data_IF_648622581597
#
_entry.id   IF_648622581597
#
_cell.length_a   1.000
_cell.length_b   1.000
_cell.length_c   1.000
_cell.angle_alpha   90.00
_cell.angle_beta   90.00
_cell.angle_gamma   90.00
#
_symmetry.space_group_name_H-M   'P 1'
#
loop_
_entity.id
_entity.type
_entity.pdbx_description
1 polymer ?
#
# COMPACT_ATOMS: atom_id res chain seq x y z
N UNK A 1 -19.47 12.48 -4.14
CA UNK A 1 -18.19 12.33 -4.77
C UNK A 1 -17.26 13.61 -4.00
N UNK A 2 -16.07 12.88 -2.87
CA UNK A 2 -15.82 14.16 -2.61
C UNK A 2 -14.80 15.20 -3.57
N UNK A 3 -14.73 16.57 -3.01
CA UNK A 3 -14.18 17.49 -3.62
C UNK A 3 -13.31 17.64 -4.74
N UNK A 4 -12.05 16.48 -3.47
CA UNK A 4 -10.95 16.71 -3.99
C UNK A 4 -10.35 15.34 -5.24
N UNK A 5 -11.36 14.73 -5.37
CA UNK A 5 -11.05 13.78 -6.63
C UNK A 5 -11.89 14.20 -7.94
N UNK A 6 -13.04 15.22 -7.75
CA UNK A 6 -13.62 15.91 -8.94
C UNK A 6 -12.75 16.53 -10.11
N UNK A 7 -11.47 16.52 -9.69
CA UNK A 7 -10.67 17.48 -11.29
C UNK A 7 -10.31 15.88 -11.39
N UNK A 8 -10.08 14.78 -11.19
CA UNK A 8 -9.41 13.73 -11.91
C UNK A 8 -10.25 12.99 -12.55
N UNK A 9 -11.84 13.02 -12.03
CA UNK A 9 -13.10 12.44 -13.42
C UNK A 9 -12.70 13.69 -13.94
N UNK A 10 -13.28 14.77 -14.06
CA UNK A 10 -13.24 16.01 -15.22
C UNK A 10 -12.17 16.07 -15.74
N UNK A 11 -11.18 16.14 -15.91
CA UNK A 11 -9.53 16.02 -16.78
C UNK A 11 -10.04 14.55 -17.65
N UNK A 12 -10.64 13.51 -17.23
CA UNK A 12 -10.62 12.41 -17.74
C UNK A 12 -9.55 11.26 -16.96
N UNK A 13 -8.74 11.69 -16.50
CA UNK A 13 -7.21 10.97 -15.86
C UNK A 13 -7.74 10.06 -14.81
N UNK A 14 -8.70 9.94 -14.31
CA UNK A 14 -9.37 8.50 -13.84
C UNK A 14 -9.75 7.34 -14.48
N UNK A 15 -10.25 7.78 -15.58
CA UNK A 15 -10.75 6.68 -15.91
C UNK A 15 -10.64 6.71 -18.04
N UNK A 16 -9.34 7.32 -18.18
CA UNK A 16 -8.90 7.77 -19.72
C UNK A 16 -8.04 6.34 -20.02
N UNK A 17 -7.73 6.41 -21.48
CA UNK A 17 -6.83 5.48 -22.45
C UNK A 17 -5.51 5.23 -22.04
N UNK A 18 -4.70 6.59 -21.57
CA UNK A 18 -3.55 6.09 -21.16
C UNK A 18 -3.09 5.52 -19.53
N UNK A 19 -4.41 5.62 -18.97
CA UNK A 19 -4.18 5.11 -17.79
C UNK A 19 -4.57 3.41 -17.93
N UNK A 20 -5.42 2.47 -18.76
CA UNK A 20 -5.12 1.60 -18.96
C UNK A 20 -4.48 0.70 -20.04
N UNK A 21 -4.15 1.84 -20.92
CA UNK A 21 -2.57 1.42 -21.71
C UNK A 21 -1.59 1.13 -20.69
N UNK A 22 -1.27 2.03 -19.68
CA UNK A 22 -0.41 2.00 -18.30
C UNK A 22 -0.15 1.03 -17.44
N UNK A 23 -1.65 0.30 -17.17
CA UNK A 23 -1.92 -0.37 -16.20
C UNK A 23 -1.84 -1.97 -17.05
N UNK A 24 -2.29 -2.13 -18.79
CA UNK A 24 -1.97 -3.12 -19.21
C UNK A 24 -0.46 -3.58 -19.35
N UNK A 25 0.28 -2.42 -19.86
CA UNK A 25 1.61 -2.44 -20.28
C UNK A 25 2.74 -2.83 -18.96
N UNK A 26 2.40 -2.16 -17.87
CA UNK A 26 2.88 -3.19 -16.28
C UNK A 26 2.27 -4.68 -16.08
N UNK A 27 1.33 -4.94 -16.61
CA UNK A 27 0.51 -6.46 -15.77
C UNK A 27 1.55 -7.56 -17.12
N UNK A 28 1.54 -7.03 -18.18
CA UNK A 28 2.10 -7.49 -19.11
C UNK A 28 3.91 -8.28 -18.93
N UNK A 29 4.46 -6.89 -18.36
CA UNK A 29 5.49 -6.90 -17.90
C UNK A 29 5.87 -7.14 -16.30
N UNK A 30 5.03 -7.25 -15.83
CA UNK A 30 4.80 -8.30 -14.45
C UNK A 30 4.91 -9.73 -14.80
N UNK A 31 3.88 -10.04 -15.43
CA UNK A 31 4.28 -11.33 -15.96
C UNK A 31 5.24 -11.49 -16.67
N UNK A 32 6.39 -11.02 -17.28
CA UNK A 32 7.42 -12.04 -18.04
C UNK A 32 8.43 -11.59 -17.12
N UNK A 33 8.64 -9.98 -15.69
CA UNK A 33 9.35 -10.68 -14.83
C UNK A 33 9.07 -11.99 -14.07
N UNK A 34 8.31 -11.93 -13.36
CA UNK A 34 7.31 -13.00 -12.87
C UNK A 34 8.06 -14.41 -13.24
N UNK A 35 8.26 -14.92 -14.66
CA UNK A 35 8.78 -16.41 -14.88
C UNK A 35 10.42 -16.23 -14.53
N UNK A 36 11.00 -15.07 -14.24
CA UNK A 36 12.52 -15.48 -14.19
C UNK A 36 13.05 -15.11 -15.48
N UNK A 37 12.84 -14.44 -16.82
CA UNK A 37 13.53 -14.80 -17.58
C UNK A 37 14.31 -13.43 -17.74
N UNK A 38 13.63 -12.51 -17.26
CA UNK A 38 14.03 -10.66 -17.14
C UNK A 38 15.09 -10.39 -15.89
N UNK A 39 15.74 -11.65 -15.34
CA UNK A 39 16.60 -11.14 -13.45
C UNK A 39 16.82 -10.07 -13.94
N UNK A 40 16.63 -8.83 -12.80
CA UNK A 40 17.87 -7.96 -12.05
C UNK A 40 19.10 -8.39 -11.80
N UNK A 41 20.53 -8.01 -11.84
CA UNK A 41 21.62 -8.69 -10.88
C UNK A 41 21.54 -8.17 -10.15
N UNK A 42 20.51 -7.57 -9.31
CA UNK A 42 20.11 -6.83 -8.04
C UNK A 42 19.22 -7.78 -7.00
N UNK A 43 18.44 -8.71 -7.97
CA UNK A 43 17.73 -9.68 -7.62
C UNK A 43 17.91 -10.87 -6.56
N UNK A 44 16.92 -10.94 -5.59
CA UNK A 44 17.52 -12.04 -4.75
C UNK A 44 16.95 -12.90 -5.89
N UNK A 45 18.25 -14.23 -5.24
CA UNK A 45 18.13 -15.45 -6.03
C UNK A 45 17.34 -16.56 -5.79
N UNK A 46 15.94 -16.57 -6.02
CA UNK A 46 14.71 -16.97 -5.52
C UNK A 46 14.65 -17.65 -6.73
N UNK A 47 13.83 -18.97 -6.49
CA UNK A 47 13.75 -20.33 -7.50
C UNK A 47 12.33 -19.22 -8.84
N UNK A 48 11.98 -20.00 -9.72
CA UNK A 48 11.36 -19.61 -10.09
C UNK A 48 9.68 -19.73 -10.12
N UNK A 49 9.75 -20.51 -9.42
CA UNK A 49 8.73 -21.07 -8.59
C UNK A 49 8.06 -20.00 -7.46
N UNK A 50 9.41 -20.21 -6.65
CA UNK A 50 9.06 -19.32 -5.87
C UNK A 50 9.09 -17.77 -6.07
N UNK A 51 9.51 -16.74 -7.09
CA UNK A 51 9.14 -15.88 -7.97
C UNK A 51 7.95 -15.75 -8.09
N UNK A 52 6.99 -16.92 -8.58
CA UNK A 52 5.66 -16.70 -9.25
C UNK A 52 4.90 -17.03 -7.76
N UNK A 53 4.79 -17.65 -6.75
CA UNK A 53 4.62 -17.45 -5.59
C UNK A 53 4.67 -16.34 -4.59
N UNK A 54 5.25 -15.52 -4.81
CA UNK A 54 5.32 -14.52 -4.03
C UNK A 54 4.72 -13.26 -4.89
N UNK A 55 4.88 -13.24 -6.24
CA UNK A 55 4.28 -12.39 -7.30
C UNK A 55 2.75 -12.46 -7.18
N UNK A 56 1.95 -13.45 -6.89
CA UNK A 56 1.18 -13.99 -7.17
C UNK A 56 -0.04 -13.79 -5.84
N UNK A 57 0.58 -13.74 -4.79
CA UNK A 57 0.28 -13.38 -3.34
C UNK A 57 0.48 -11.53 -3.20
N UNK A 58 1.59 -11.14 -3.61
CA UNK A 58 1.53 -9.74 -3.79
C UNK A 58 0.32 -8.98 -4.49
N UNK A 59 -0.13 -9.76 -5.56
CA UNK A 59 -1.10 -9.39 -6.61
C UNK A 59 -2.26 -9.47 -5.90
N UNK A 60 -2.67 -10.57 -5.05
CA UNK A 60 -3.39 -10.59 -4.62
C UNK A 60 -3.92 -9.68 -3.51
N UNK A 61 -2.71 -9.29 -2.57
CA UNK A 61 -2.76 -7.83 -1.71
C UNK A 61 -3.25 -6.74 -2.22
N UNK A 62 -2.15 -6.64 -3.61
CA UNK A 62 -2.63 -5.18 -4.17
C UNK A 62 -4.33 -4.90 -4.24
N UNK A 63 -4.64 -6.25 -4.77
CA UNK A 63 -6.12 -6.43 -5.31
C UNK A 63 -7.15 -6.42 -4.24
N UNK A 64 -6.42 -7.15 -2.85
CA UNK A 64 -7.38 -6.54 -1.64
C UNK A 64 -7.44 -5.14 -2.01
N UNK A 65 -6.13 -4.56 -1.57
CA UNK A 65 -6.28 -3.48 -1.59
C UNK A 65 -6.81 -2.60 -2.10
N UNK A 66 -6.91 -2.08 -3.26
CA UNK A 66 -7.54 -1.90 -3.83
C UNK A 66 -9.19 -1.85 -3.44
N UNK A 67 -9.84 -3.34 -3.96
CA UNK A 67 -10.92 -3.56 -3.49
C UNK A 67 -11.53 -2.49 -1.68
N UNK A 68 -10.64 -2.74 -1.13
CA UNK A 68 -10.86 -2.23 0.34
C UNK A 68 -10.80 -0.22 0.30
N UNK A 69 -10.27 0.13 -0.44
CA UNK A 69 -10.23 1.55 -0.78
C UNK A 69 -11.44 1.89 -1.33
N UNK A 70 -12.00 0.97 -3.16
CA UNK A 70 -12.57 1.55 -3.94
C UNK A 70 -14.39 1.37 -3.14
N UNK A 71 -14.31 2.32 -3.00
CA UNK A 71 -15.71 2.48 -2.30
C UNK A 71 -17.02 1.91 -3.20
N UNK A 72 -17.34 0.40 -3.15
CA UNK A 72 -18.31 -0.13 -3.59
C UNK A 72 -19.79 -0.23 -3.08
N UNK A 73 -20.52 -0.33 -3.07
CA UNK A 73 -22.02 -0.56 -2.32
C UNK A 73 -22.22 -1.28 -0.79
N UNK A 74 -21.01 -2.75 -1.13
CA UNK A 74 -20.70 -3.66 0.33
C UNK A 74 -19.98 -2.58 1.14
N UNK A 75 -19.38 -1.39 0.81
CA UNK A 75 -18.13 -1.40 2.32
C UNK A 75 -18.70 0.23 2.76
N UNK A 76 -19.65 0.87 3.45
CA UNK A 76 -19.94 1.73 3.77
C UNK A 76 -19.32 2.02 5.37
N UNK A 77 -18.15 2.95 4.54
CA UNK A 77 -17.26 3.55 5.12
C UNK A 77 -18.11 4.72 6.30
N UNK A 78 -18.00 4.66 7.42
CA UNK A 78 -18.64 5.60 8.33
C UNK A 78 -17.62 6.95 8.65
N UNK A 79 -17.87 8.03 8.31
CA UNK A 79 -16.75 9.39 8.80
C UNK A 79 -16.98 9.28 10.34
N UNK A 80 -15.96 9.35 10.75
CA UNK A 80 -15.71 9.59 12.78
C UNK A 80 -15.50 10.94 12.45
N UNK A 81 -16.12 11.45 12.47
CA UNK A 81 -15.91 13.49 12.83
C UNK A 81 -15.00 14.57 12.06
N UNK A 82 -16.02 15.56 12.38
CA UNK A 82 -15.45 17.13 12.58
C UNK A 82 -14.22 17.53 12.82
N UNK A 83 -12.76 16.77 12.52
CA UNK A 83 -11.70 17.38 12.41
C UNK A 83 -11.39 18.95 11.62
N UNK A 84 -11.14 19.86 12.22
CA UNK A 84 -11.16 21.11 11.62
C UNK A 84 -10.08 21.32 10.76
N UNK A 85 -9.69 19.92 10.26
CA UNK A 85 -8.69 19.89 9.23
C UNK A 85 -10.00 19.16 7.84
N UNK A 86 -10.20 20.63 6.88
CA UNK A 86 -10.94 19.70 5.67
C UNK A 86 -10.56 18.79 4.74
N UNK A 87 -9.33 18.46 5.05
CA UNK A 87 -8.19 17.20 3.76
C UNK A 87 -8.12 15.72 4.90
N UNK A 88 -8.88 15.35 5.83
CA UNK A 88 -8.48 14.64 6.74
C UNK A 88 -9.68 13.87 7.06
N UNK A 89 -10.62 13.01 6.37
CA UNK A 89 -11.95 12.39 6.52
C UNK A 89 -11.16 10.68 6.81
N UNK A 90 -11.49 10.33 8.25
CA UNK A 90 -11.06 9.38 8.62
C UNK A 90 -12.13 8.72 8.40
N UNK A 91 -12.16 7.55 7.42
CA UNK A 91 -13.43 6.60 7.41
C UNK A 91 -13.22 4.85 7.85
N UNK A 92 -14.24 4.69 9.17
CA UNK A 92 -13.36 3.77 9.35
C UNK A 92 -14.92 2.52 9.06
N UNK A 93 -14.43 1.27 8.45
CA UNK A 93 -15.41 0.11 8.08
C UNK A 93 -15.41 -1.02 8.79
N UNK A 94 -16.09 -1.72 9.16
CA UNK A 94 -17.19 -3.03 9.83
C UNK A 94 -16.75 -4.18 8.77
N UNK A 95 -15.53 -4.66 8.84
CA UNK A 95 -15.52 -6.32 7.86
C UNK A 95 -15.48 -7.63 9.39
N UNK A 96 -16.76 -8.18 8.85
CA UNK A 96 -17.29 -9.53 9.80
C UNK A 96 -17.26 -10.99 8.84
N UNK A 97 -16.46 -12.02 8.31
CA UNK A 97 -16.75 -12.92 7.86
C UNK A 97 -16.10 -12.81 6.36
N UNK A 98 -14.89 -11.70 6.61
CA UNK A 98 -14.84 -11.83 4.86
C UNK A 98 -13.60 -12.94 4.94
N UNK A 99 -13.52 -13.76 3.72
CA UNK A 99 -12.50 -15.22 3.71
C UNK A 99 -11.28 -14.91 3.36
N UNK A 100 -11.16 -13.62 3.20
CA UNK A 100 -9.65 -12.59 2.67
C UNK A 100 -9.26 -12.23 3.73
N UNK A 101 -9.78 -12.09 4.65
CA UNK A 101 -9.37 -11.47 5.85
C UNK A 101 -8.47 -12.32 6.82
N UNK A 102 -7.91 -12.52 7.58
CA UNK A 102 -6.74 -13.12 8.97
C UNK A 102 -8.74 -13.14 9.71
N UNK A 103 -8.45 -14.35 10.68
CA UNK A 103 -10.07 -14.30 11.93
C UNK A 103 -9.76 -13.24 12.84
N UNK A 104 -10.98 -12.37 12.52
CA UNK A 104 -11.01 -10.98 13.96
C UNK A 104 -11.57 -10.15 13.25
N UNK A 105 -12.07 -8.99 14.43
CA UNK A 105 -12.42 -7.84 14.21
C UNK A 105 -11.84 -6.37 13.98
N UNK A 106 -11.59 -6.14 12.10
CA UNK A 106 -10.90 -5.42 11.59
C UNK A 106 -11.22 -3.97 11.69
N UNK A 107 -10.47 -2.66 12.12
CA UNK A 107 -11.06 -1.51 11.59
C UNK A 107 -9.98 -0.83 10.73
N UNK A 108 -10.38 -0.50 9.54
CA UNK A 108 -9.71 0.02 8.90
C UNK A 108 -10.12 1.63 9.03
N UNK A 109 -8.90 2.65 8.37
CA UNK A 109 -8.94 3.81 8.57
C UNK A 109 -8.15 4.55 7.27
N UNK A 110 -8.79 5.48 6.59
CA UNK A 110 -7.95 6.26 5.54
C UNK A 110 -8.05 7.70 5.69
N UNK A 111 -7.49 7.93 4.79
CA UNK A 111 -7.55 9.41 4.76
C UNK A 111 -6.57 10.06 2.69
N UNK A 112 -7.42 11.28 2.30
CA UNK A 112 -6.53 11.89 1.20
C UNK A 112 -6.32 13.18 1.56
N UNK A 113 -4.84 13.27 1.22
CA UNK A 113 -4.42 14.83 1.43
C UNK A 113 -3.56 15.48 -0.13
N UNK A 114 -3.86 16.59 -0.21
CA UNK A 114 -2.59 16.97 -1.05
C UNK A 114 -1.60 17.54 -0.86
N UNK A 115 -0.69 17.00 -1.64
CA UNK A 115 0.97 17.48 -1.27
C UNK A 115 1.58 18.40 -2.20
N UNK A 116 2.42 19.63 -1.32
CA UNK A 116 2.60 19.94 -2.52
C UNK A 116 3.97 19.42 -3.67
N UNK A 117 4.90 18.47 -2.77
CA UNK A 117 5.70 17.29 -3.13
C UNK A 117 5.32 16.83 -4.43
N UNK A 118 6.64 16.74 -5.98
CA UNK A 118 5.73 15.68 -6.58
C UNK A 118 6.01 14.07 -6.44
N UNK A 119 4.96 13.70 -7.11
CA UNK A 119 4.47 12.23 -6.98
C UNK A 119 5.78 11.19 -6.72
N UNK A 120 6.81 11.33 -8.02
CA UNK A 120 8.17 10.81 -7.50
C UNK A 120 8.41 10.85 -6.23
N UNK A 121 8.81 12.50 -5.87
CA UNK A 121 9.34 12.56 -4.61
C UNK A 121 8.92 11.60 -3.12
N UNK A 122 7.00 11.71 -3.35
CA UNK A 122 6.64 11.07 -2.26
C UNK A 122 6.75 9.49 -2.64
N UNK A 123 6.67 9.12 -3.49
CA UNK A 123 7.07 7.42 -3.77
C UNK A 123 7.78 7.34 -3.37
N UNK A 124 9.35 7.53 -3.74
CA UNK A 124 10.46 7.17 -3.46
C UNK A 124 10.86 7.56 -1.83
N UNK A 125 10.03 8.35 -1.21
CA UNK A 125 10.68 8.44 0.39
C UNK A 125 9.82 7.26 0.71
N UNK A 126 8.41 6.83 0.48
CA UNK A 126 7.56 5.96 0.81
C UNK A 126 7.73 4.11 0.88
N UNK A 127 8.52 3.95 -0.20
CA UNK A 127 9.32 2.49 -1.21
C UNK A 127 10.66 2.71 -0.13
N UNK A 128 11.20 3.78 0.37
CA UNK A 128 12.63 3.22 0.75
C UNK A 128 12.29 3.14 2.52
N UNK A 129 13.23 1.63 3.07
CA UNK A 129 13.02 0.98 3.52
C UNK A 129 13.68 1.87 5.03
N UNK A 130 14.33 2.46 4.54
CA UNK A 130 15.06 3.59 5.85
C UNK A 130 14.31 4.51 6.24
N UNK A 131 13.58 4.54 5.43
CA UNK A 131 12.61 6.08 5.66
C UNK A 131 11.42 5.19 6.36
N UNK A 132 11.17 4.21 6.27
CA UNK A 132 9.90 3.87 7.36
C UNK A 132 9.91 3.53 8.76
N UNK A 133 10.90 3.47 9.05
CA UNK A 133 11.10 4.05 10.96
C UNK A 133 11.05 5.58 11.28
N UNK A 134 10.78 6.54 10.51
CA UNK A 134 10.09 7.48 10.39
C UNK A 134 8.74 8.28 10.70
N UNK A 135 8.40 7.63 9.65
CA UNK A 135 6.71 7.56 9.84
C UNK A 135 6.02 6.44 10.22
N UNK A 136 6.30 5.64 10.84
CA UNK A 136 5.72 4.06 11.00
C UNK A 136 6.04 3.67 12.31
N UNK A 137 4.74 4.03 13.24
CA UNK A 137 5.33 3.86 14.63
C UNK A 137 5.68 2.22 14.78
N UNK A 138 5.13 1.45 14.57
CA UNK A 138 5.56 -0.08 14.34
C UNK A 138 7.28 -0.56 14.10
N UNK A 139 7.75 0.44 12.84
CA UNK A 139 9.29 0.34 12.71
C UNK A 139 10.19 1.21 13.34
N UNK A 140 9.59 2.19 14.62
CA UNK A 140 10.24 3.00 14.97
C UNK A 140 11.39 2.57 15.93
N UNK A 141 12.79 2.85 15.87
CA UNK A 141 13.80 2.62 16.11
C UNK A 141 14.08 0.85 15.94
N UNK A 142 13.62 0.41 14.79
CA UNK A 142 13.95 -0.83 14.08
C UNK A 142 14.87 -0.46 12.83
N UNK A 143 15.35 -1.56 12.67
CA UNK A 143 16.72 -1.70 11.73
C UNK A 143 15.72 -2.35 10.46
N UNK A 144 15.32 -2.01 9.54
CA UNK A 144 14.71 -2.67 8.36
C UNK A 144 15.38 -2.92 7.48
N UNK A 145 15.39 -4.49 7.35
CA UNK A 145 16.29 -5.40 5.74
C UNK A 145 15.38 -5.94 4.82
N UNK A 146 15.71 -5.56 3.70
CA UNK A 146 14.87 -6.60 2.60
C UNK A 146 15.32 -7.82 2.79
N UNK A 147 14.83 -9.04 3.02
CA UNK A 147 15.24 -10.60 2.96
C UNK A 147 14.79 -10.82 1.95
N UNK A 148 14.38 -10.04 0.87
CA UNK A 148 13.74 -10.69 -0.55
C UNK A 148 13.48 -9.39 -1.07
N UNK A 149 14.03 -9.10 -2.41
CA UNK A 149 13.73 -8.07 -3.43
C UNK A 149 13.43 -8.49 -4.87
N UNK A 150 12.81 -8.76 -5.57
CA UNK A 150 12.43 -9.30 -7.03
C UNK A 150 12.32 -7.62 -7.76
N UNK A 151 12.82 -7.35 -9.18
CA UNK A 151 11.72 -6.75 -9.77
C UNK A 151 10.63 -7.07 -10.44
N UNK A 152 9.85 -6.50 -10.75
CA UNK A 152 8.52 -6.25 -11.64
C UNK A 152 8.56 -6.07 -12.79
N UNK A 153 9.27 -5.39 -13.07
CA UNK A 153 9.37 -4.01 -14.41
C UNK A 153 10.41 -3.57 -14.90
N UNK A 154 10.53 -2.99 -16.25
CA UNK A 154 12.04 -2.45 -16.38
C UNK A 154 12.45 -1.01 -15.52
N UNK A 155 11.43 -0.53 -14.66
CA UNK A 155 12.07 0.68 -14.00
C UNK A 155 12.21 -0.76 -12.39
N UNK A 156 13.36 -0.19 -11.87
CA UNK A 156 13.86 -1.02 -11.08
C UNK A 156 13.06 -0.83 -9.40
N UNK A 157 12.43 0.26 -9.45
CA UNK A 157 11.46 1.21 -8.61
C UNK A 157 9.83 0.18 -8.50
N UNK A 158 9.78 -0.95 -9.70
CA UNK A 158 8.77 -1.82 -9.49
C UNK A 158 9.30 -3.18 -9.11
N UNK A 159 9.02 -3.35 -7.76
CA UNK A 159 9.54 -4.51 -7.35
C UNK A 159 8.40 -5.21 -6.09
N UNK A 160 8.65 -5.93 -6.02
CA UNK A 160 8.31 -7.12 -4.38
C UNK A 160 9.16 -6.87 -3.89
N UNK A 161 9.18 -6.98 -2.53
CA UNK A 161 10.36 -7.17 -1.30
C UNK A 161 9.56 -7.50 -0.16
N UNK A 162 10.62 -8.71 0.55
CA UNK A 162 9.99 -8.89 1.79
C UNK A 162 10.87 -8.59 3.13
N UNK A 163 10.26 -7.97 3.98
CA UNK A 163 10.96 -6.60 4.61
C UNK A 163 11.24 -7.72 6.09
N UNK A 164 11.93 -7.81 6.90
CA UNK A 164 12.54 -7.94 8.42
C UNK A 164 12.58 -7.11 9.31
N UNK A 165 11.77 -6.66 10.56
CA UNK A 165 12.00 -5.60 11.30
C UNK A 165 12.86 -6.24 12.72
N UNK A 166 14.09 -5.40 13.02
CA UNK A 166 14.89 -5.84 14.12
C UNK A 166 14.43 -6.23 15.82
N UNK A 167 12.91 -5.38 15.76
CA UNK A 167 12.35 -5.49 16.56
C UNK A 167 10.91 -6.11 16.81
N UNK A 168 10.90 -7.13 15.86
CA UNK A 168 9.66 -8.12 15.87
C UNK A 168 10.01 -8.87 14.56
N UNK A 169 10.63 -9.87 15.23
CA UNK A 169 10.98 -11.23 14.16
C UNK A 169 9.65 -12.46 14.09
N UNK A 170 8.69 -12.18 14.75
CA UNK A 170 7.29 -12.67 14.36
C UNK A 170 6.91 -12.01 13.52
N UNK A 171 7.40 -10.93 12.79
CA UNK A 171 6.46 -10.14 11.70
C UNK A 171 7.28 -10.07 10.13
N UNK A 172 6.82 -10.46 9.39
CA UNK A 172 7.24 -9.72 7.74
C UNK A 172 6.67 -9.04 7.30
N UNK A 173 7.38 -8.26 6.66
CA UNK A 173 6.48 -7.44 5.51
C UNK A 173 6.36 -7.83 4.17
N UNK A 174 5.15 -8.22 3.78
CA UNK A 174 5.45 -8.42 2.05
C UNK A 174 5.13 -6.78 1.53
N UNK A 175 6.09 -6.01 1.03
CA UNK A 175 5.92 -5.08 0.36
C UNK A 175 6.04 -5.27 -1.17
N UNK A 176 5.16 -4.70 -1.94
CA UNK A 176 5.00 -4.11 -3.11
C UNK A 176 4.76 -2.67 -3.85
N UNK A 177 5.87 -2.19 -4.55
CA UNK A 177 6.04 -1.02 -4.96
C UNK A 177 5.89 -0.59 -6.60
N UNK A 178 4.89 0.11 -6.76
CA UNK A 178 4.90 -0.06 -8.34
C UNK A 178 4.83 1.72 -8.58
N UNK A 179 4.98 2.27 -9.69
CA UNK A 179 5.30 3.57 -10.29
C UNK A 179 5.08 3.38 -11.57
N UNK A 180 4.46 4.24 -12.30
CA UNK A 180 4.06 4.54 -13.66
C UNK A 180 3.79 6.27 -13.86
N UNK A 181 3.67 6.68 -15.74
CA UNK A 181 3.46 8.04 -15.46
C UNK A 181 2.06 8.67 -15.23
N UNK A 182 1.30 7.35 -14.55
CA UNK A 182 -0.34 7.82 -14.25
C UNK A 182 -0.38 7.50 -13.11
N UNK A 183 0.52 7.28 -12.05
CA UNK A 183 0.85 7.12 -10.25
C UNK A 183 1.25 5.84 -9.99
N UNK A 184 1.13 5.92 -8.80
CA UNK A 184 1.97 5.15 -8.03
C UNK A 184 1.81 4.28 -6.43
N UNK A 185 1.65 3.70 -6.23
CA UNK A 185 1.62 2.71 -5.07
C UNK A 185 2.72 2.25 -4.39
N UNK A 186 2.12 1.98 -3.08
CA UNK A 186 3.21 1.70 -1.97
C UNK A 186 2.24 0.52 -1.08
N UNK A 187 2.37 -1.09 -1.14
CA UNK A 187 1.41 -1.54 -0.58
C UNK A 187 1.97 -2.39 -0.19
N UNK A 188 1.75 -2.78 1.36
CA UNK A 188 2.06 -3.44 2.39
C UNK A 188 0.96 -4.62 3.07
N UNK A 189 1.44 -5.51 3.72
CA UNK A 189 1.16 -6.80 4.38
C UNK A 189 1.58 -7.53 5.56
N UNK A 190 1.43 -7.77 6.67
CA UNK A 190 2.17 -8.21 7.37
C UNK A 190 1.91 -10.31 7.17
N UNK A 191 2.96 -10.78 6.86
CA UNK A 191 3.50 -12.46 7.10
C UNK A 191 4.09 -12.84 7.74
N UNK A 192 3.82 -13.87 7.95
CA UNK A 192 4.90 -14.99 9.09
C UNK A 192 6.62 -15.37 8.14
N UNK A 193 7.59 -15.94 9.19
CA UNK A 193 8.25 -16.11 8.55
C UNK A 193 8.09 -17.59 7.80
N UNK A 194 6.95 -18.44 8.15
CA UNK A 194 6.38 -19.87 7.92
C UNK A 194 5.48 -19.69 6.29
N UNK A 195 4.87 -18.84 6.40
CA UNK A 195 4.19 -17.65 5.50
C UNK A 195 5.39 -17.43 4.63
N UNK A 196 6.53 -17.03 4.46
CA UNK A 196 7.46 -16.51 3.51
C UNK A 196 8.11 -17.82 3.01
N UNK A 197 8.54 -18.56 3.68
CA UNK A 197 9.11 -19.63 3.53
C UNK A 197 8.66 -20.66 2.31
N UNK A 198 7.45 -20.79 2.70
CA UNK A 198 6.39 -21.73 1.57
C UNK A 198 6.26 -20.95 0.91
N UNK A 199 6.06 -19.39 0.08
CA UNK A 199 6.69 -19.05 -0.81
C UNK A 199 7.49 -19.17 -1.60
N UNK A 200 8.49 -19.33 -1.00
CA UNK A 200 10.15 -19.54 -1.73
C UNK A 200 10.00 -21.17 -2.00
N UNK A 201 9.79 -22.10 -1.68
CA UNK A 201 9.26 -23.08 -2.23
C UNK A 201 8.00 -23.52 -3.01
N UNK A 202 7.58 -22.16 -3.49
CA UNK A 202 6.44 -22.41 -4.92
C UNK A 202 5.11 -22.60 -4.02
N UNK A 203 4.80 -22.74 -2.95
CA UNK A 203 3.80 -23.11 -2.76
C UNK A 203 2.49 -21.83 -2.97
N UNK A 204 1.70 -22.08 -3.63
CA UNK A 204 0.40 -21.19 -3.65
C UNK A 204 -0.63 -21.81 -2.52
N UNK A 205 -0.39 -20.69 -1.24
CA UNK A 205 -1.26 -20.55 -0.52
C UNK A 205 -2.55 -19.60 -0.27
N UNK A 206 -3.79 -19.37 -0.18
CA UNK A 206 -5.06 -18.92 -0.33
C UNK A 206 -4.57 -18.26 0.97
N UNK A 207 -3.98 -17.66 1.14
CA UNK A 207 -3.26 -16.79 2.89
C UNK A 207 -4.44 -15.32 3.21
N UNK A 208 -5.02 -15.64 3.95
CA UNK A 208 -5.56 -14.40 4.36
C UNK A 208 -4.59 -13.01 4.93
N UNK A 209 -4.43 -11.82 3.77
CA UNK A 209 -3.85 -10.54 4.12
C UNK A 209 -4.68 -9.59 4.66
N UNK A 210 -3.82 -8.86 4.99
CA UNK A 210 -4.68 -7.46 5.56
C UNK A 210 -3.26 -6.16 4.97
N UNK A 211 -4.08 -5.88 3.61
CA UNK A 211 -2.85 -4.63 3.23
C UNK A 211 -2.89 -4.00 3.85
N UNK A 212 -2.41 -2.74 3.71
CA UNK A 212 -2.37 -1.34 3.85
C UNK A 212 -1.37 -0.95 3.28
N UNK A 213 -1.44 0.70 3.02
CA UNK A 213 -0.31 1.59 2.57
C UNK A 213 -0.82 3.19 1.53
N UNK A 214 -0.55 2.71 0.72
CA UNK A 214 -0.27 4.36 -0.25
C UNK A 214 -0.47 4.23 -1.50
N UNK A 215 -2.07 5.06 -1.80
CA UNK A 215 -1.81 5.44 -3.47
C UNK A 215 -1.82 6.93 -3.46
N UNK A 216 -0.48 7.19 -4.76
CA UNK A 216 -0.25 7.89 -4.99
C UNK A 216 -0.23 8.78 -6.29
N UNK A 217 -0.99 9.75 -6.60
CA UNK A 217 -1.66 10.59 -7.73
C UNK A 217 -0.78 11.77 -7.75
N UNK A 218 -0.21 11.63 -9.31
CA UNK A 218 -0.18 13.51 -9.75
C UNK A 218 -1.46 14.37 -9.42
N UNK A 219 -1.45 15.28 -8.97
CA UNK A 219 -2.10 16.23 -9.04
C UNK A 219 -2.58 17.09 -9.95
N UNK A 220 -3.60 16.96 -10.84
CA UNK A 220 -4.52 16.92 -12.20
C UNK A 220 -5.29 18.15 -11.92
N UNK A 221 -5.37 18.93 -10.68
CA UNK A 221 -6.48 19.70 -10.02
C UNK A 221 -5.93 21.16 -10.75
N UNK A 222 -4.42 21.24 -11.01
CA UNK A 222 -3.43 22.33 -11.39
C UNK A 222 -3.53 23.40 -10.13
N UNK A 223 -3.90 22.78 -9.21
CA UNK A 223 -3.77 24.06 -7.48
C UNK A 223 -2.49 24.06 -7.24
N UNK A 224 -2.04 22.91 -7.90
CA UNK A 224 0.25 23.07 -7.06
C UNK A 224 0.46 22.57 -8.28
N UNK A 225 1.38 22.96 -8.69
CA UNK A 225 2.12 22.67 -9.87
C UNK A 225 3.36 21.67 -9.27
N UNK A 226 3.23 20.07 -10.14
CA UNK A 226 3.42 19.26 -9.75
C UNK A 226 3.01 18.72 -8.41
N UNK A 227 2.03 18.85 -8.01
CA UNK A 227 1.37 18.77 -6.63
C UNK A 227 1.08 16.87 -6.67
N UNK A 228 1.02 16.17 -5.36
CA UNK A 228 0.27 15.25 -5.04
C UNK A 228 -0.70 14.85 -4.69
N UNK A 229 -1.69 13.98 -4.70
CA UNK A 229 -2.79 13.57 -4.35
C UNK A 229 -2.62 12.08 -3.64
N UNK A 230 -2.30 12.16 -2.10
CA UNK A 230 -2.07 10.73 -1.21
C UNK A 230 -3.14 10.35 -0.83
N UNK A 231 -3.51 8.91 -0.90
CA UNK A 231 -4.41 8.52 -0.16
C UNK A 231 -3.61 7.16 0.50
N UNK A 232 -3.84 7.01 2.10
CA UNK A 232 -3.70 6.50 2.66
C UNK A 232 -4.35 5.68 3.52
N UNK A 233 -4.39 4.41 3.89
CA UNK A 233 -5.05 3.36 4.42
C UNK A 233 -4.07 2.44 5.56
N UNK A 234 -4.83 2.42 6.42
CA UNK A 234 -4.19 1.51 7.49
C UNK A 234 -5.28 0.73 8.03
N UNK A 235 -4.76 -1.00 8.27
CA UNK A 235 -5.50 -1.82 8.72
C UNK A 235 -5.59 -2.26 9.96
N UNK A 236 -6.45 -1.54 11.91
CA UNK A 236 -6.03 -2.76 12.90
C UNK A 236 -6.68 -4.04 12.93
N UNK A 237 -6.09 -4.89 13.83
CA UNK A 237 -7.01 -5.98 14.74
C UNK A 237 -7.45 -5.23 15.91
N UNK A 238 -8.55 -5.58 16.13
CA UNK A 238 -8.94 -5.10 17.58
C UNK A 238 -9.28 -6.14 17.96
N UNK A 239 -8.16 -5.94 19.74
CA UNK A 239 -8.12 -7.21 20.82
C UNK A 239 -8.84 -6.30 21.67
N UNK A 240 -9.86 -6.81 22.71
CA UNK A 240 -10.53 -6.43 23.51
C UNK A 240 -10.10 -4.80 24.35
N UNK A 241 -11.13 -4.28 22.98
CA UNK A 241 -11.50 -2.77 23.14
C UNK A 241 -12.47 -2.30 22.45
N UNK A 242 -13.08 -1.25 22.94
CA UNK A 242 -14.46 -1.17 22.56
C UNK A 242 -14.48 -0.88 20.95
N UNK A 243 -15.80 -0.91 20.00
CA UNK A 243 -15.73 -0.06 18.84
C UNK A 243 -14.63 1.13 18.61
N UNK A 244 -15.43 2.26 19.48
CA UNK A 244 -14.84 3.89 19.93
C UNK A 244 -13.42 3.54 19.67
N UNK A 245 -13.24 3.08 21.19
CA UNK A 245 -11.54 2.97 21.31
C UNK A 245 -10.70 2.58 20.22
N UNK A 246 -10.79 1.39 19.07
CA UNK A 246 -10.10 1.14 18.03
C UNK A 246 -10.87 2.36 16.98
N UNK A 247 -11.59 2.80 16.59
CA UNK A 247 -11.44 3.85 15.86
C UNK A 247 -10.85 5.32 16.32
N UNK A 248 -10.56 5.41 17.41
CA UNK A 248 -9.80 6.40 18.23
C UNK A 248 -8.59 5.86 17.68
N UNK A 249 -7.93 5.07 18.16
CA UNK A 249 -6.54 4.70 18.01
C UNK A 249 -5.94 4.42 16.66
N UNK A 250 -6.92 3.79 15.59
CA UNK A 250 -6.94 3.83 14.06
C UNK A 250 -6.91 5.03 13.38
N UNK A 251 -7.20 5.86 13.77
CA UNK A 251 -7.52 7.34 13.42
C UNK A 251 -5.88 8.42 13.76
N UNK A 252 -5.43 7.64 15.08
CA UNK A 252 -4.54 8.65 15.80
C UNK A 252 -3.31 7.83 14.86
N UNK A 253 -3.43 7.01 14.95
CA UNK A 253 -1.76 6.40 14.04
C UNK A 253 -2.05 6.75 12.24
N UNK A 254 -2.87 6.90 11.80
CA UNK A 254 -3.16 7.48 10.12
C UNK A 254 -2.54 9.10 10.60
N UNK A 255 -3.20 9.87 11.19
CA UNK A 255 -2.69 11.06 11.43
C UNK A 255 -1.52 11.13 12.20
N UNK A 256 -0.74 10.74 12.70
CA UNK A 256 0.87 10.98 13.19
C UNK A 256 1.91 10.38 11.98
N UNK A 257 1.31 9.36 11.45
CA UNK A 257 1.97 8.87 10.05
C UNK A 257 1.60 10.25 8.88
N UNK A 258 0.40 10.47 9.04
CA UNK A 258 0.40 11.47 7.78
C UNK A 258 1.30 12.69 8.28
N UNK A 259 0.79 13.18 9.20
CA UNK A 259 2.02 14.69 9.89
C UNK A 259 3.74 14.08 9.75
N UNK A 260 4.24 12.83 10.27
CA UNK A 260 6.05 12.76 9.88
C UNK A 260 5.99 12.72 8.38
N UNK A 261 5.07 11.92 7.19
CA UNK A 261 5.13 12.18 5.98
C UNK A 261 5.49 13.31 5.02
N UNK A 262 4.31 14.54 5.75
CA UNK A 262 4.18 15.50 5.66
C UNK A 262 5.61 16.76 5.97
N UNK A 263 5.98 16.64 6.52
CA UNK A 263 6.66 17.01 7.34
C UNK A 263 8.24 16.55 6.49
N UNK A 264 8.17 15.48 5.96
CA UNK A 264 9.53 14.82 5.67
C UNK A 264 9.31 14.98 3.88
N UNK A 265 8.64 14.96 3.42
CA UNK A 265 8.46 15.54 1.94
C UNK A 265 8.14 16.59 1.41
N UNK A 266 7.72 17.72 1.84
CA UNK A 266 7.55 19.05 2.02
C UNK A 266 8.71 20.39 2.22
#
# INVERSE_FOLDING_TARGET
MHAILKPFVESSFAFGASRWISTLQRQAERFIYSTGINISPSDAPISPEGRRSLTMTANKMVVSFCTDICNSTYHHWTSSNKTRLKTMEVKTNKRRGDPGKPPGLHRTAGCTVELISSHNRVFDYLRDIQNRPQWERMSSGSLVQALANITTGPDPRNCISVLAMSNHKEILLLQECCTDATGSYVIFAPITPDVFQSMLYGVDQDIPLMPFGFSILPNVSGSILDGTLLTMVFQITVKNVSSKQAVEVVTQIVKEALQKIIEAVN
#
